data_IF_262275051309
#
_entry.id   IF_262275051309
#
_cell.length_a   1.000
_cell.length_b   1.000
_cell.length_c   1.000
_cell.angle_alpha   90.00
_cell.angle_beta   90.00
_cell.angle_gamma   90.00
#
_symmetry.space_group_name_H-M   'P 1'
#
loop_
_entity.id
_entity.type
_entity.pdbx_description
1 polymer ?
#
# COMPACT_ATOMS: atom_id res chain seq x y z
N UNK A 1 -16.96 -8.57 -26.68
CA UNK A 1 -17.25 -8.63 -25.06
C UNK A 1 -15.98 -9.01 -24.58
N UNK A 2 -15.06 -7.75 -24.83
CA UNK A 2 -13.40 -7.93 -23.96
C UNK A 2 -13.43 -8.54 -22.15
N UNK A 3 -12.88 -9.43 -22.50
CA UNK A 3 -12.62 -9.81 -20.98
C UNK A 3 -11.31 -9.08 -20.19
N UNK A 4 -10.67 -8.48 -21.02
CA UNK A 4 -9.36 -7.80 -20.77
C UNK A 4 -9.41 -6.64 -19.95
N UNK A 5 -10.73 -5.81 -19.42
CA UNK A 5 -11.46 -5.08 -18.71
C UNK A 5 -11.65 -5.50 -17.58
N UNK A 6 -11.73 -7.29 -16.97
CA UNK A 6 -11.73 -7.60 -15.50
C UNK A 6 -10.61 -7.52 -14.91
N UNK A 7 -9.71 -8.02 -15.43
CA UNK A 7 -8.49 -8.61 -15.22
C UNK A 7 -7.28 -7.33 -14.33
N UNK A 8 -7.58 -6.24 -15.16
CA UNK A 8 -7.22 -4.98 -14.42
C UNK A 8 -7.77 -4.19 -13.13
N UNK A 9 -8.98 -4.97 -12.86
CA UNK A 9 -9.65 -4.49 -11.72
C UNK A 9 -9.32 -4.89 -10.83
N UNK A 10 -8.67 -6.24 -10.72
CA UNK A 10 -8.21 -6.67 -9.47
C UNK A 10 -6.77 -6.50 -9.18
N UNK A 11 -6.23 -6.74 -9.85
CA UNK A 11 -4.57 -5.79 -9.58
C UNK A 11 -4.38 -4.35 -8.91
N UNK A 12 -5.27 -3.81 -9.52
CA UNK A 12 -5.32 -1.81 -8.89
C UNK A 12 -5.64 -2.29 -7.37
N UNK A 13 -6.68 -3.21 -6.73
CA UNK A 13 -7.13 -3.05 -5.82
C UNK A 13 -5.73 -3.31 -4.36
N UNK A 14 -5.31 -4.23 -4.96
CA UNK A 14 -4.32 -4.60 -3.95
C UNK A 14 -3.19 -3.47 -4.25
N UNK A 15 -1.94 -3.09 -5.52
CA UNK A 15 -1.29 -2.23 -5.31
C UNK A 15 -2.12 -0.94 -4.85
N UNK A 16 -2.83 -0.56 -5.26
CA UNK A 16 -3.95 0.64 -4.61
C UNK A 16 -3.95 0.85 -3.13
N UNK A 17 -4.38 -0.39 -2.74
CA UNK A 17 -3.76 -0.23 -0.88
C UNK A 17 -2.30 0.14 -0.76
N UNK A 18 -1.41 -0.57 -0.90
CA UNK A 18 0.06 -0.69 -1.10
C UNK A 18 0.30 0.84 -1.29
N UNK A 19 0.22 1.28 -2.12
CA UNK A 19 0.59 2.93 -3.11
C UNK A 19 -0.03 3.75 -2.06
N UNK A 20 -1.61 3.37 -1.37
CA UNK A 20 -2.15 4.47 -0.42
C UNK A 20 -1.29 4.22 0.47
N UNK A 21 -0.74 3.51 1.28
CA UNK A 21 -0.12 2.99 2.94
C UNK A 21 1.20 3.88 2.88
N UNK A 22 2.21 3.67 1.00
CA UNK A 22 3.38 4.24 0.80
C UNK A 22 3.03 5.60 0.85
N UNK A 23 2.09 6.46 0.18
CA UNK A 23 2.05 7.73 0.28
C UNK A 23 1.66 8.14 1.95
N UNK A 24 0.97 7.76 2.84
CA UNK A 24 0.60 7.83 4.14
C UNK A 24 1.68 7.96 4.65
N UNK A 25 2.72 6.64 4.13
CA UNK A 25 4.36 7.11 5.35
C UNK A 25 4.93 7.71 5.43
N UNK A 26 5.06 8.39 3.68
CA UNK A 26 5.93 9.32 3.30
C UNK A 26 5.41 10.68 4.18
N UNK A 27 4.04 10.67 3.87
CA UNK A 27 3.53 12.13 4.54
C UNK A 27 3.85 12.41 5.93
N UNK A 28 4.09 11.08 6.68
CA UNK A 28 4.41 10.94 7.75
C UNK A 28 3.51 11.75 8.91
N UNK A 29 2.49 12.50 8.90
CA UNK A 29 2.00 12.66 9.65
C UNK A 29 0.56 12.28 9.83
N UNK A 30 0.95 10.61 10.02
CA UNK A 30 -0.12 9.72 10.42
C UNK A 30 0.43 8.67 10.77
N UNK A 31 0.29 8.21 11.90
CA UNK A 31 1.01 6.77 12.97
C UNK A 31 0.35 5.38 11.97
N UNK A 32 1.71 4.62 12.04
CA UNK A 32 1.02 3.43 11.37
C UNK A 32 0.15 2.73 11.92
N UNK A 33 -0.81 2.75 12.71
CA UNK A 33 -1.79 2.37 12.94
C UNK A 33 -2.75 2.82 12.56
N UNK A 34 -2.85 3.95 12.31
CA UNK A 34 -4.06 5.26 11.62
C UNK A 34 -4.01 4.12 10.10
N UNK A 35 -2.83 4.38 9.59
CA UNK A 35 -2.68 3.61 7.92
C UNK A 35 -3.40 2.20 7.73
N UNK A 36 -2.90 1.60 8.75
CA UNK A 36 -3.04 0.09 8.67
C UNK A 36 -4.51 0.26 8.75
N UNK A 37 -5.28 0.82 9.68
CA UNK A 37 -6.93 1.33 9.91
C UNK A 37 -7.36 1.62 8.48
N UNK A 38 -6.96 2.51 8.21
CA UNK A 38 -7.05 3.33 6.44
C UNK A 38 -7.41 2.27 5.48
N UNK A 39 -6.10 1.57 5.36
CA UNK A 39 -5.51 0.62 4.06
C UNK A 39 -6.27 -0.95 4.24
N UNK A 40 -6.78 -1.03 5.45
CA UNK A 40 -7.20 -2.04 6.15
C UNK A 40 -6.09 -3.73 5.93
N UNK A 41 -4.63 -2.87 6.13
CA UNK A 41 -3.96 -3.91 6.54
C UNK A 41 -3.44 -3.81 7.77
N UNK A 42 -3.08 -4.88 8.35
CA UNK A 42 -2.26 -4.39 9.56
C UNK A 42 -0.67 -4.08 9.60
N UNK A 43 -0.47 -3.55 11.22
CA UNK A 43 0.35 -2.72 11.26
C UNK A 43 2.10 -2.74 10.98
N UNK A 44 2.10 -4.57 10.94
CA UNK A 44 3.09 -5.58 11.12
C UNK A 44 3.26 -5.03 9.06
N UNK A 45 2.67 -5.71 8.43
CA UNK A 45 2.59 -5.31 7.09
C UNK A 45 2.88 -3.96 6.42
N UNK A 46 2.18 -2.71 7.22
CA UNK A 46 2.90 -1.34 7.16
C UNK A 46 4.02 -1.12 7.37
N UNK A 47 4.63 -1.69 8.08
CA UNK A 47 5.93 -1.96 8.90
C UNK A 47 6.73 -2.08 8.12
N UNK A 48 6.26 -3.54 7.68
CA UNK A 48 7.31 -4.12 6.05
C UNK A 48 6.96 -2.84 4.88
N UNK A 49 5.72 -2.75 4.65
CA UNK A 49 6.13 -1.64 3.30
C UNK A 49 7.13 -0.20 3.97
N UNK A 50 6.87 -0.13 4.97
CA UNK A 50 7.63 0.94 5.24
C UNK A 50 9.33 1.22 4.99
N UNK A 51 9.69 -0.54 6.01
CA UNK A 51 10.76 -0.67 5.64
C UNK A 51 11.17 -1.45 4.27
N UNK A 52 11.04 -1.85 3.40
CA UNK A 52 10.88 -2.46 2.23
C UNK A 52 11.27 -1.00 1.18
N UNK A 53 10.42 0.39 1.60
CA UNK A 53 10.20 1.50 0.76
C UNK A 53 11.84 2.44 1.35
N UNK A 54 12.55 2.14 2.33
CA UNK A 54 13.53 2.38 2.77
C UNK A 54 15.05 1.46 1.97
N UNK A 55 14.63 0.65 1.36
CA UNK A 55 16.11 -0.19 0.99
C UNK A 55 16.34 0.57 -0.37
N UNK A 56 17.90 1.69 -0.06
CA UNK A 56 18.38 1.94 -1.54
C UNK A 56 18.87 0.60 -1.83
N UNK A 57 18.18 0.09 -3.16
CA UNK A 57 18.98 -0.65 -4.20
C UNK A 57 19.86 0.47 -4.79
N UNK A 58 21.31 -0.17 -4.26
CA UNK A 58 22.76 0.82 -3.99
C UNK A 58 22.63 0.40 -5.84
#
# INVERSE_FOLDING_TARGET
MCRAMEDMRNQTLKEGMINVAKKMLEDGTITLEKIAEFVGLSVEEVKKIKTDQNIPLG
#
